data_IF_193793450834
#
_entry.id   IF_193793450834
#
_cell.length_a   1.000
_cell.length_b   1.000
_cell.length_c   1.000
_cell.angle_alpha   90.00
_cell.angle_beta   90.00
_cell.angle_gamma   90.00
#
_symmetry.space_group_name_H-M   'P 1'
#
loop_
_entity.id
_entity.type
_entity.pdbx_description
1 polymer ?
#
# COMPACT_ATOMS: atom_id res chain seq x y z
N UNK A 1 -30.93 31.30 9.28
CA UNK A 1 -30.85 32.97 9.22
C UNK A 1 -29.93 33.13 9.47
N UNK A 2 -28.91 33.49 8.55
CA UNK A 2 -28.64 33.93 7.23
C UNK A 2 -27.76 33.13 6.48
N UNK A 3 -28.16 32.97 4.68
CA UNK A 3 -27.82 32.90 3.89
C UNK A 3 -26.86 33.25 3.25
N UNK A 4 -25.80 33.01 2.58
CA UNK A 4 -24.94 33.44 1.14
C UNK A 4 -24.67 32.51 0.04
N UNK A 5 -25.54 32.95 -0.85
CA UNK A 5 -25.50 32.24 -2.20
C UNK A 5 -24.50 33.26 -2.46
N UNK A 6 -23.41 32.92 -3.54
CA UNK A 6 -22.99 33.79 -4.46
C UNK A 6 -23.16 33.03 -5.83
N UNK A 7 -23.99 32.60 -7.14
CA UNK A 7 -23.55 32.28 -7.99
C UNK A 7 -22.80 33.21 -8.69
N UNK A 8 -21.84 32.48 -9.67
CA UNK A 8 -21.41 33.53 -11.14
C UNK A 8 -20.52 32.22 -11.47
N UNK A 9 -19.97 31.88 -12.29
CA UNK A 9 -20.99 32.04 -13.78
C UNK A 9 -20.21 30.69 -14.59
N UNK A 10 -21.09 30.23 -14.99
CA UNK A 10 -20.94 29.20 -15.78
C UNK A 10 -20.56 29.08 -17.39
N UNK A 11 -19.73 29.50 -18.10
CA UNK A 11 -18.96 29.95 -18.78
C UNK A 11 -17.55 28.52 -19.38
N UNK A 12 -18.11 28.29 -20.28
CA UNK A 12 -17.59 26.07 -21.04
C UNK A 12 -16.25 26.46 -21.09
N UNK A 13 -15.14 26.01 -20.50
CA UNK A 13 -14.09 25.33 -21.07
C UNK A 13 -14.07 24.13 -21.00
N UNK A 14 -14.15 23.34 -21.66
CA UNK A 14 -13.97 21.79 -21.92
C UNK A 14 -12.32 22.00 -21.94
N UNK A 15 -11.71 21.38 -20.57
CA UNK A 15 -10.74 20.80 -20.41
C UNK A 15 -10.57 19.51 -19.90
N UNK A 16 -10.32 18.78 -21.16
CA UNK A 16 -10.06 16.98 -20.60
C UNK A 16 -8.89 16.74 -19.79
N UNK A 17 -8.87 16.79 -18.74
CA UNK A 17 -7.90 16.39 -17.98
C UNK A 17 -7.96 15.97 -16.11
N UNK A 18 -8.62 14.63 -16.51
CA UNK A 18 -9.04 13.68 -15.00
C UNK A 18 -8.01 13.64 -14.49
N UNK A 19 -7.71 14.37 -13.68
CA UNK A 19 -6.42 14.43 -12.51
C UNK A 19 -6.95 14.92 -11.12
N UNK A 20 -7.86 13.79 -10.54
CA UNK A 20 -8.28 14.23 -8.65
C UNK A 20 -7.67 12.81 -8.27
N UNK A 21 -6.43 13.43 -7.93
CA UNK A 21 -5.94 12.09 -7.14
C UNK A 21 -6.31 13.00 -5.66
N UNK A 22 -6.86 12.35 -5.07
CA UNK A 22 -7.33 13.38 -3.55
C UNK A 22 -6.37 12.56 -2.55
N UNK A 23 -5.10 13.62 -1.87
CA UNK A 23 -4.65 12.48 -1.18
C UNK A 23 -4.90 13.14 0.30
N UNK A 24 -5.00 12.67 0.98
CA UNK A 24 -5.36 12.51 2.69
C UNK A 24 -3.99 12.03 3.65
N UNK A 25 -4.04 13.12 3.95
CA UNK A 25 -3.36 12.41 5.59
C UNK A 25 -3.85 11.87 6.74
N UNK A 26 -4.20 10.94 7.34
CA UNK A 26 -4.92 10.32 8.06
C UNK A 26 -4.34 9.83 9.61
N UNK A 27 -5.02 10.31 10.54
CA UNK A 27 -4.15 9.24 11.86
C UNK A 27 -5.21 8.09 11.83
N UNK A 28 -4.24 7.13 11.63
CA UNK A 28 -4.83 5.47 11.79
C UNK A 28 -4.80 4.92 13.11
N UNK A 29 -5.95 4.21 13.09
CA UNK A 29 -5.87 3.19 14.60
C UNK A 29 -6.35 1.68 13.93
N UNK A 30 -5.63 0.59 14.58
CA UNK A 30 -6.27 -0.11 14.05
C UNK A 30 -6.89 -1.07 15.03
N UNK A 31 -8.05 -1.70 14.55
CA UNK A 31 -8.47 -2.84 16.15
C UNK A 31 -8.01 -3.96 15.94
N UNK A 32 -6.93 -4.14 16.89
CA UNK A 32 -6.70 -6.04 17.19
C UNK A 32 -7.56 -6.64 16.74
N UNK A 33 -7.59 -7.80 15.74
CA UNK A 33 -8.07 -8.63 15.19
C UNK A 33 -8.71 -9.79 16.26
N UNK A 34 -10.09 -9.47 16.35
CA UNK A 34 -10.79 -10.79 16.94
C UNK A 34 -11.12 -11.88 15.86
N UNK A 35 -10.41 -13.27 16.36
CA UNK A 35 -10.75 -14.14 15.45
C UNK A 35 -11.79 -14.71 16.29
N UNK A 36 -13.11 -15.12 14.62
CA UNK A 36 -14.34 -15.42 15.31
C UNK A 36 -14.72 -16.09 13.49
N UNK A 37 -14.10 -17.47 13.59
CA UNK A 37 -14.57 -18.77 13.29
C UNK A 37 -15.92 -19.19 13.18
N UNK A 38 -16.81 -18.04 11.84
CA UNK A 38 -18.49 -18.64 11.92
C UNK A 38 -18.00 -20.10 10.40
N UNK A 39 -18.32 -21.02 11.15
CA UNK A 39 -18.92 -22.03 10.45
C UNK A 39 -20.15 -21.55 9.91
N UNK A 40 -20.10 -21.54 8.26
CA UNK A 40 -21.46 -21.34 7.51
C UNK A 40 -21.11 -22.47 6.30
N UNK A 41 -22.23 -23.76 6.40
CA UNK A 41 -22.29 -24.82 5.87
C UNK A 41 -22.80 -24.87 4.29
N UNK A 42 -21.65 -25.51 3.66
CA UNK A 42 -22.17 -25.21 1.86
C UNK A 42 -23.65 -25.70 1.37
N UNK A 43 -23.51 -25.25 0.59
CA UNK A 43 -24.84 -25.52 -0.27
C UNK A 43 -24.36 -25.59 -1.39
N UNK A 44 -24.18 -26.26 -2.68
CA UNK A 44 -24.21 -26.54 -3.95
C UNK A 44 -25.09 -25.81 -4.45
N UNK A 45 -24.69 -24.56 -5.59
CA UNK A 45 -25.44 -24.63 -6.66
C UNK A 45 -24.41 -24.34 -7.81
N UNK A 46 -24.30 -25.45 -8.80
CA UNK A 46 -23.87 -24.85 -10.16
C UNK A 46 -24.79 -23.80 -11.10
N UNK A 47 -24.59 -22.99 -11.23
CA UNK A 47 -24.74 -22.26 -12.58
C UNK A 47 -23.96 -21.49 -13.11
N UNK A 48 -23.48 -21.68 -14.39
CA UNK A 48 -21.91 -20.91 -14.86
C UNK A 48 -22.82 -20.22 -16.38
N UNK A 49 -23.39 -18.67 -16.50
CA UNK A 49 -23.43 -18.00 -17.84
C UNK A 49 -22.72 -18.34 -18.82
N UNK A 50 -22.91 -18.12 -20.09
CA UNK A 50 -21.79 -18.37 -21.11
C UNK A 50 -20.67 -16.69 -21.04
N UNK A 51 -19.70 -17.17 -21.49
CA UNK A 51 -18.27 -15.85 -21.50
C UNK A 51 -19.14 -15.11 -22.49
N UNK A 52 -19.10 -13.82 -22.14
CA UNK A 52 -19.42 -12.63 -22.37
C UNK A 52 -18.00 -12.16 -23.47
N UNK A 53 -17.81 -12.03 -24.62
CA UNK A 53 -17.10 -11.48 -25.65
C UNK A 53 -16.13 -10.06 -24.92
N UNK A 54 -14.70 -10.15 -25.37
CA UNK A 54 -13.71 -9.37 -24.91
C UNK A 54 -13.55 -7.41 -25.20
N UNK A 55 -14.28 -6.90 -24.73
CA UNK A 55 -14.29 -5.39 -24.97
C UNK A 55 -12.74 -5.03 -25.96
N UNK A 56 -13.04 -4.15 -26.43
CA UNK A 56 -11.94 -4.24 -27.29
C UNK A 56 -11.27 -2.88 -26.49
N UNK A 57 -10.06 -2.42 -25.93
CA UNK A 57 -9.69 -1.71 -25.71
C UNK A 57 -9.05 -0.41 -26.31
N UNK A 58 -9.77 0.67 -26.24
CA UNK A 58 -9.45 2.04 -26.76
C UNK A 58 -7.91 2.38 -26.15
N UNK A 59 -6.85 3.12 -27.34
CA UNK A 59 -5.73 3.57 -27.03
C UNK A 59 -6.07 4.91 -26.25
N UNK A 60 -6.22 4.78 -25.13
CA UNK A 60 -5.53 6.40 -24.30
C UNK A 60 -4.61 6.46 -23.60
N UNK A 61 -3.51 7.01 -24.24
CA UNK A 61 -1.78 7.76 -23.90
C UNK A 61 -2.01 7.59 -22.49
N UNK A 62 -1.40 6.57 -21.93
CA UNK A 62 -0.51 6.67 -20.57
C UNK A 62 0.79 7.35 -21.05
N UNK A 63 1.22 8.72 -20.95
CA UNK A 63 2.48 9.09 -20.73
C UNK A 63 3.29 8.29 -19.46
N UNK A 64 3.81 7.08 -19.69
CA UNK A 64 4.69 6.10 -18.84
C UNK A 64 5.87 7.15 -18.91
N UNK A 65 6.24 7.57 -17.74
CA UNK A 65 7.74 8.13 -16.95
C UNK A 65 8.30 7.16 -17.78
N UNK A 66 9.36 7.28 -19.16
CA UNK A 66 10.22 6.44 -19.84
C UNK A 66 11.62 6.03 -18.56
N UNK A 67 11.46 5.03 -18.19
CA UNK A 67 12.68 4.43 -17.02
C UNK A 67 13.90 5.10 -18.03
N UNK A 68 14.85 5.54 -17.13
CA UNK A 68 16.06 6.46 -17.25
C UNK A 68 17.61 5.86 -17.70
N UNK A 69 17.44 4.38 -17.05
CA UNK A 69 18.32 3.01 -17.21
C UNK A 69 18.27 2.42 -18.30
N UNK A 70 19.47 2.11 -18.59
CA UNK A 70 19.64 0.88 -19.74
C UNK A 70 18.81 -0.38 -19.75
N UNK A 71 18.09 -0.85 -20.52
CA UNK A 71 17.65 -2.30 -20.19
C UNK A 71 16.09 -2.22 -19.98
N UNK A 72 15.48 -3.62 -19.28
CA UNK A 72 13.95 -3.87 -19.03
C UNK A 72 14.25 -3.30 -17.36
N UNK A 73 12.99 -2.86 -16.41
CA UNK A 73 13.46 -2.51 -15.14
C UNK A 73 12.64 -3.69 -14.43
N UNK A 74 13.43 -4.57 -13.66
CA UNK A 74 13.33 -5.87 -12.86
C UNK A 74 12.88 -5.73 -11.95
N UNK A 75 11.57 -6.29 -11.37
CA UNK A 75 10.73 -5.84 -10.12
C UNK A 75 10.58 -7.68 -9.40
N UNK A 76 10.94 -7.96 -8.40
CA UNK A 76 10.75 -8.59 -7.32
C UNK A 76 9.32 -9.11 -6.84
N UNK A 77 9.15 -10.13 -6.69
CA UNK A 77 7.73 -10.51 -6.32
C UNK A 77 8.21 -11.87 -4.53
N UNK A 78 8.31 -10.87 -3.73
CA UNK A 78 8.60 -11.89 -2.90
C UNK A 78 7.03 -13.04 -2.87
N UNK A 79 7.26 -14.33 -2.44
CA UNK A 79 6.06 -15.19 -2.08
C UNK A 79 5.18 -14.86 -0.57
N UNK A 80 6.33 -14.68 -0.08
CA UNK A 80 5.83 -14.60 1.68
C UNK A 80 5.64 -15.75 2.32
N UNK A 81 4.96 -16.37 3.15
CA UNK A 81 5.17 -17.49 3.82
C UNK A 81 4.48 -18.04 2.62
N UNK A 82 5.43 -19.39 2.54
CA UNK A 82 5.04 -20.52 1.16
C UNK A 82 3.14 -21.36 2.44
N UNK A 83 3.17 -21.33 3.35
CA UNK A 83 2.05 -21.97 3.88
C UNK A 83 0.85 -21.03 4.16
N UNK A 84 1.42 -19.86 3.43
CA UNK A 84 0.18 -18.33 3.60
C UNK A 84 -0.34 -18.51 2.48
N UNK A 85 -1.50 -17.15 1.81
CA UNK A 85 -1.78 -17.11 0.66
C UNK A 85 -1.12 -16.57 0.00
N UNK A 86 0.03 -16.26 0.04
CA UNK A 86 1.22 -15.55 -0.69
C UNK A 86 1.44 -15.76 -2.37
N UNK A 87 1.36 -17.75 -1.99
CA UNK A 87 1.92 -18.44 -3.68
C UNK A 87 0.36 -18.22 -4.35
N UNK A 88 -0.45 -18.57 -4.26
CA UNK A 88 -2.19 -18.57 -4.85
C UNK A 88 -2.25 -17.04 -4.96
N UNK A 89 -1.92 -16.37 -4.18
CA UNK A 89 -2.60 -14.60 -4.61
C UNK A 89 -0.84 -14.34 -5.94
N UNK A 90 0.15 -14.65 -5.94
CA UNK A 90 1.17 -14.49 -6.71
C UNK A 90 0.74 -15.12 -8.50
N UNK A 91 0.36 -16.31 -8.17
CA UNK A 91 -0.42 -16.79 -9.41
C UNK A 91 -0.93 -16.49 -10.31
N UNK A 92 -2.27 -16.24 -9.09
CA UNK A 92 -3.13 -14.97 -10.47
C UNK A 92 -2.99 -14.25 -10.42
N UNK A 93 -1.90 -13.52 -10.04
CA UNK A 93 -1.52 -11.94 -10.47
C UNK A 93 -0.76 -12.09 -11.17
N UNK A 94 0.27 -13.22 -11.62
CA UNK A 94 1.02 -13.23 -12.88
C UNK A 94 0.08 -13.87 -14.39
N UNK A 95 -0.90 -14.38 -13.83
CA UNK A 95 -1.74 -15.23 -15.02
C UNK A 95 -2.68 -14.22 -15.51
N UNK A 96 -2.89 -12.92 -14.54
CA UNK A 96 -4.15 -11.87 -15.32
C UNK A 96 -3.38 -11.09 -15.83
N UNK A 97 -2.01 -11.26 -16.25
CA UNK A 97 -1.64 -10.32 -17.55
C UNK A 97 -1.29 -8.96 -17.34
N UNK A 98 -2.11 -8.25 -15.93
CA UNK A 98 -2.66 -6.90 -15.54
C UNK A 98 -0.88 -6.23 -15.13
N UNK A 99 -0.04 -5.75 -15.99
CA UNK A 99 1.66 -5.55 -15.71
C UNK A 99 1.11 -3.91 -16.99
N UNK A 100 2.24 -3.02 -16.19
CA UNK A 100 2.57 -2.47 -16.72
C UNK A 100 3.76 -2.85 -18.23
N UNK A 101 3.34 -2.76 -19.20
CA UNK A 101 4.62 -2.89 -20.05
C UNK A 101 6.17 -2.99 -19.56
N UNK A 102 7.03 -3.74 -20.51
CA UNK A 102 8.07 -3.14 -20.42
C UNK A 102 9.08 -3.37 -19.02
N UNK A 103 8.85 -4.45 -18.26
CA UNK A 103 8.80 -4.40 -17.09
C UNK A 103 8.94 -6.22 -16.67
N UNK A 104 10.63 -6.45 -16.36
CA UNK A 104 10.88 -8.20 -16.00
C UNK A 104 10.68 -8.51 -14.77
N UNK A 105 9.46 -9.45 -14.63
CA UNK A 105 8.90 -9.56 -13.08
C UNK A 105 9.78 -11.10 -12.70
N UNK A 106 9.68 -11.27 -11.34
CA UNK A 106 10.95 -12.46 -11.02
C UNK A 106 9.77 -12.51 -9.65
N UNK A 107 9.72 -14.11 -9.29
CA UNK A 107 8.35 -14.30 -8.26
C UNK A 107 10.04 -14.98 -7.54
N UNK A 108 10.28 -14.89 -5.94
CA UNK A 108 11.28 -15.33 -5.21
C UNK A 108 10.59 -16.32 -3.98
N UNK A 109 10.35 -17.79 -3.99
CA UNK A 109 10.10 -18.01 -3.16
C UNK A 109 9.92 -19.35 -3.42
N UNK A 110 9.86 -20.51 -2.13
CA UNK A 110 9.90 -22.00 -2.56
C UNK A 110 8.33 -22.18 -1.86
N UNK A 111 7.63 -22.44 -2.66
CA UNK A 111 5.84 -23.03 -2.27
C UNK A 111 5.67 -24.63 -1.85
N UNK A 112 7.01 -25.15 -2.14
CA UNK A 112 7.35 -26.93 -1.52
C UNK A 112 7.38 -26.54 -0.06
N UNK A 113 7.87 -25.45 0.59
CA UNK A 113 8.50 -25.82 2.11
C UNK A 113 7.40 -25.32 3.26
N UNK A 114 6.29 -24.99 2.41
CA UNK A 114 4.98 -24.73 3.36
C UNK A 114 3.81 -25.69 3.09
N UNK A 115 3.26 -26.11 4.34
CA UNK A 115 1.81 -26.62 4.15
C UNK A 115 0.76 -25.75 4.34
N UNK A 116 -0.66 -25.21 3.14
CA UNK A 116 -1.29 -24.12 3.43
C UNK A 116 -1.68 -24.40 4.85
N UNK A 117 -2.09 -23.12 5.00
CA UNK A 117 -2.77 -23.01 6.38
C UNK A 117 -1.85 -23.39 7.89
N UNK A 118 -0.92 -23.54 7.12
CA UNK A 118 0.23 -24.10 8.72
C UNK A 118 1.71 -23.56 8.61
N UNK A 119 1.38 -22.42 8.88
CA UNK A 119 2.82 -22.18 9.05
C UNK A 119 3.62 -22.39 10.09
N UNK A 120 4.87 -22.95 9.30
CA UNK A 120 5.75 -23.26 10.36
C UNK A 120 7.58 -23.26 10.26
N UNK A 121 8.12 -23.56 10.84
CA UNK A 121 9.64 -22.91 10.69
C UNK A 121 10.17 -23.02 9.29
N UNK A 122 10.00 -24.30 8.67
CA UNK A 122 10.73 -24.32 7.39
C UNK A 122 10.11 -23.34 6.74
N UNK A 123 8.58 -22.85 6.72
CA UNK A 123 7.88 -21.96 5.71
C UNK A 123 8.36 -20.52 5.95
N UNK A 124 8.43 -20.23 7.14
CA UNK A 124 9.17 -18.93 7.72
C UNK A 124 10.94 -18.67 7.00
N UNK A 125 11.40 -19.71 7.03
CA UNK A 125 12.90 -19.87 6.72
C UNK A 125 12.80 -19.63 5.47
N UNK A 126 11.97 -20.29 4.60
CA UNK A 126 11.70 -19.68 3.07
C UNK A 126 11.25 -18.37 2.98
N UNK A 127 10.47 -17.62 3.60
CA UNK A 127 10.12 -16.44 3.89
C UNK A 127 11.24 -15.75 3.58
N UNK A 128 11.62 -15.96 4.65
CA UNK A 128 13.37 -14.84 5.03
C UNK A 128 14.12 -15.43 4.28
N UNK A 129 14.46 -16.27 3.66
CA UNK A 129 15.30 -16.47 2.18
C UNK A 129 15.12 -15.41 1.27
N UNK A 130 13.84 -15.47 1.08
CA UNK A 130 13.33 -14.63 -0.13
C UNK A 130 13.47 -12.91 0.00
N UNK A 131 13.62 -12.66 1.21
CA UNK A 131 13.33 -11.37 1.35
C UNK A 131 15.06 -10.95 1.67
N UNK A 132 15.86 -12.13 2.12
CA UNK A 132 17.39 -11.82 2.21
C UNK A 132 17.71 -11.33 0.25
N UNK A 133 16.94 -12.54 -0.46
CA UNK A 133 18.00 -12.54 -1.35
C UNK A 133 17.05 -11.32 -2.21
N UNK A 134 15.73 -10.55 -2.61
CA UNK A 134 15.34 -9.36 -2.51
C UNK A 134 16.16 -7.82 -2.11
N UNK A 135 16.79 -8.30 -1.25
CA UNK A 135 17.96 -6.87 -0.51
C UNK A 135 18.80 -7.03 -0.89
N UNK A 136 19.38 -8.88 -1.32
CA UNK A 136 20.82 -8.50 -2.25
C UNK A 136 20.70 -7.98 -4.22
N UNK A 137 19.80 -8.00 -4.23
CA UNK A 137 19.09 -8.01 -5.91
C UNK A 137 19.27 -6.59 -5.83
N UNK A 138 18.73 -5.74 -5.16
CA UNK A 138 17.93 -4.51 -5.00
C UNK A 138 19.71 -3.70 -4.73
N UNK A 139 20.28 -3.92 -3.26
CA UNK A 139 21.78 -3.67 -3.23
C UNK A 139 22.18 -3.77 -4.23
N UNK A 140 22.61 -5.00 -4.98
CA UNK A 140 23.66 -4.53 -6.30
C UNK A 140 22.73 -4.42 -7.58
N UNK A 141 22.08 -3.52 -7.41
CA UNK A 141 21.08 -2.62 -8.49
C UNK A 141 20.76 -3.55 -9.82
N UNK A 142 20.54 -5.21 -9.26
CA UNK A 142 20.18 -5.91 -10.72
C UNK A 142 18.61 -5.97 -10.20
N UNK A 143 17.69 -5.61 -9.53
CA UNK A 143 16.26 -4.77 -9.61
C UNK A 143 16.41 -3.72 -8.96
N UNK A 144 14.93 -3.04 -9.28
CA UNK A 144 14.71 -1.76 -9.17
C UNK A 144 13.38 -1.45 -8.17
N UNK A 145 12.75 -2.67 -8.08
CA UNK A 145 11.53 -2.76 -7.40
C UNK A 145 11.60 -4.23 -6.18
N UNK A 146 10.46 -4.34 -5.15
CA UNK A 146 9.84 -6.00 -4.47
C UNK A 146 8.86 -5.20 -4.51
N UNK A 147 7.84 -6.50 -4.56
CA UNK A 147 6.65 -6.40 -4.05
C UNK A 147 6.56 -7.51 -2.94
N UNK A 148 6.21 -7.55 -2.02
CA UNK A 148 5.91 -8.39 -0.84
C UNK A 148 4.96 -9.19 -0.33
N UNK A 149 5.01 -10.81 -0.69
CA UNK A 149 3.77 -11.10 -0.18
C UNK A 149 4.18 -11.58 1.08
N UNK A 150 2.90 -11.61 1.79
CA UNK A 150 1.89 -11.33 3.47
C UNK A 150 2.89 -12.48 3.96
N UNK A 151 3.68 -12.66 5.09
CA UNK A 151 4.14 -13.52 6.16
C UNK A 151 3.75 -13.78 7.35
N UNK A 152 3.92 -14.88 8.11
CA UNK A 152 3.34 -14.83 9.54
C UNK A 152 4.71 -14.29 10.09
N UNK A 153 4.03 -13.16 10.73
CA UNK A 153 4.95 -12.53 11.83
C UNK A 153 5.62 -13.44 12.83
N UNK A 154 4.69 -14.07 13.48
CA UNK A 154 4.82 -15.00 14.72
C UNK A 154 5.85 -16.26 14.30
N UNK A 155 5.52 -16.77 12.84
CA UNK A 155 6.56 -17.80 12.40
C UNK A 155 8.21 -17.59 12.50
N UNK A 156 8.30 -15.96 11.74
CA UNK A 156 8.97 -15.46 11.34
C UNK A 156 9.82 -14.92 12.68
N UNK A 157 9.28 -14.79 13.84
CA UNK A 157 9.50 -14.36 14.85
C UNK A 157 10.39 -15.45 15.94
N UNK A 158 9.61 -16.30 15.73
CA UNK A 158 10.17 -18.03 16.13
C UNK A 158 11.41 -18.42 15.40
N UNK A 159 11.69 -18.08 14.32
CA UNK A 159 12.70 -18.23 12.98
C UNK A 159 13.98 -17.39 13.50
N UNK A 160 13.81 -16.47 14.31
CA UNK A 160 14.64 -15.00 15.11
C UNK A 160 14.80 -13.88 13.84
N UNK A 161 13.65 -13.76 13.35
CA UNK A 161 13.27 -12.08 13.04
C UNK A 161 13.19 -11.19 13.65
N UNK A 162 14.24 -10.36 14.04
CA UNK A 162 14.58 -9.74 15.20
C UNK A 162 13.00 -8.35 14.52
N UNK A 163 12.71 -8.02 13.69
CA UNK A 163 11.87 -6.95 13.32
C UNK A 163 10.32 -7.10 13.43
N UNK A 164 9.84 -6.09 13.68
CA UNK A 164 8.70 -5.64 13.87
C UNK A 164 7.42 -6.18 12.86
N UNK A 165 8.13 -5.47 11.30
CA UNK A 165 7.87 -6.41 10.26
C UNK A 165 8.69 -6.03 9.02
N UNK A 166 8.40 -6.38 7.64
CA UNK A 166 9.38 -6.42 6.87
C UNK A 166 9.64 -4.81 6.22
N UNK A 167 8.35 -3.83 6.60
CA UNK A 167 8.95 -2.14 6.61
C UNK A 167 9.88 -1.86 7.07
N UNK A 168 10.51 -2.83 8.76
CA UNK A 168 11.50 -1.95 9.98
C UNK A 168 12.50 -3.04 9.04
N UNK A 169 12.41 -4.21 8.47
CA UNK A 169 13.29 -5.17 7.75
C UNK A 169 14.44 -3.93 6.56
N UNK A 170 13.46 -3.77 5.81
CA UNK A 170 13.65 -3.01 4.62
C UNK A 170 14.57 -2.02 4.92
N UNK A 171 13.88 -1.06 5.80
CA UNK A 171 14.48 0.04 6.23
C UNK A 171 15.85 0.34 6.97
N UNK A 172 16.01 -1.01 7.53
CA UNK A 172 17.28 -1.31 8.54
C UNK A 172 18.14 -1.75 7.85
N UNK A 173 17.81 -2.51 6.17
CA UNK A 173 19.06 -3.38 5.43
C UNK A 173 19.15 -1.99 4.49
N UNK A 174 18.42 -1.11 4.16
CA UNK A 174 18.99 -0.04 3.32
C UNK A 174 19.49 1.72 4.05
N UNK A 175 19.52 1.23 5.90
CA UNK A 175 19.88 2.50 6.44
C UNK A 175 19.36 3.46 6.43
N UNK A 176 18.07 2.73 5.54
CA UNK A 176 16.56 4.33 5.99
C UNK A 176 16.08 4.44 7.51
N UNK A 177 16.14 5.90 7.91
CA UNK A 177 15.19 5.78 9.12
C UNK A 177 14.25 6.65 8.97
N UNK A 178 14.12 7.03 7.56
CA UNK A 178 12.74 8.19 7.80
C UNK A 178 12.09 7.67 6.33
N UNK A 179 10.88 6.95 6.95
CA UNK A 179 10.22 6.20 6.19
C UNK A 179 8.61 6.58 6.93
N UNK A 180 7.78 6.02 5.65
CA UNK A 180 6.56 6.47 6.03
C UNK A 180 5.66 5.19 5.57
N UNK A 181 4.14 4.80 5.70
CA UNK A 181 3.02 4.03 5.48
C UNK A 181 2.05 4.86 4.20
N UNK A 182 2.20 4.34 3.53
CA UNK A 182 1.05 5.03 2.28
C UNK A 182 -0.03 3.44 1.74
N UNK A 183 -1.10 4.04 1.80
CA UNK A 183 -1.98 3.46 1.23
C UNK A 183 -2.42 3.96 -0.11
N UNK A 184 -1.85 3.10 -1.21
CA UNK A 184 -2.04 3.96 -2.82
C UNK A 184 -2.53 2.93 -3.60
N UNK A 185 -3.68 3.36 -4.10
CA UNK A 185 -4.84 2.87 -5.00
C UNK A 185 -4.77 4.09 -6.62
N UNK A 186 -6.02 3.48 -7.07
CA UNK A 186 -5.77 4.66 -8.52
C UNK A 186 -6.59 5.73 -8.45
N UNK A 187 -7.52 6.08 -7.02
CA UNK A 187 -7.94 7.55 -7.05
C UNK A 187 -7.50 8.13 -6.08
N UNK A 188 -7.16 7.40 -5.00
CA UNK A 188 -6.97 8.14 -3.26
C UNK A 188 -5.46 7.26 -3.28
N UNK A 189 -4.59 8.12 -2.90
CA UNK A 189 -3.40 8.11 -1.66
C UNK A 189 -3.79 8.33 -0.59
N UNK A 190 -3.61 7.45 0.76
CA UNK A 190 -3.57 7.82 1.92
C UNK A 190 -2.43 7.58 2.51
N UNK A 191 -1.78 8.88 3.11
CA UNK A 191 -0.12 8.86 4.16
C UNK A 191 -0.91 9.01 5.30
N UNK A 192 -0.06 8.07 6.27
CA UNK A 192 -0.59 7.98 7.31
C UNK A 192 0.24 8.42 8.92
N UNK A 193 -0.06 9.01 9.51
CA UNK A 193 0.24 10.23 10.25
C UNK A 193 0.95 9.32 11.68
N UNK A 194 0.15 8.32 11.69
CA UNK A 194 0.25 7.35 13.19
C UNK A 194 -0.32 6.03 12.36
N UNK A 195 0.28 4.64 12.45
CA UNK A 195 -0.06 3.30 11.88
C UNK A 195 -0.36 2.42 13.07
N UNK A 196 -0.44 1.29 13.55
CA UNK A 196 -0.47 0.28 14.15
C UNK A 196 -0.62 0.64 15.89
N UNK A 197 -1.04 1.47 16.08
CA UNK A 197 -1.43 2.67 17.36
C UNK A 197 -2.78 2.14 18.42
N UNK A 198 -2.75 2.34 19.21
CA UNK A 198 -3.81 2.17 20.28
C UNK A 198 -4.50 3.64 19.71
N UNK A 199 -6.33 3.27 19.41
CA UNK A 199 -6.32 4.74 19.08
C UNK A 199 -6.82 5.36 20.45
N UNK A 200 -6.62 5.45 21.47
CA UNK A 200 -6.89 5.87 22.99
C UNK A 200 -5.33 7.17 22.92
N UNK A 201 -4.23 6.41 22.37
CA UNK A 201 -3.08 6.91 22.37
C UNK A 201 -2.92 8.30 21.18
N UNK A 202 -3.31 8.14 19.93
CA UNK A 202 -3.32 8.87 18.69
C UNK A 202 -3.39 10.34 19.13
N UNK A 203 -3.81 10.79 19.68
CA UNK A 203 -4.21 12.06 20.24
C UNK A 203 -3.38 12.58 20.80
N UNK A 204 -1.88 11.81 21.68
CA UNK A 204 -1.11 12.59 22.38
C UNK A 204 0.00 12.02 21.31
N UNK A 205 0.18 11.05 20.44
CA UNK A 205 1.17 10.74 19.40
C UNK A 205 1.22 11.96 18.31
N UNK A 206 0.46 12.78 17.96
CA UNK A 206 0.49 13.61 16.80
C UNK A 206 1.09 14.78 17.60
N UNK A 207 1.71 15.34 16.42
CA UNK A 207 2.39 16.72 16.39
C UNK A 207 2.58 17.38 15.02
N UNK A 208 2.88 18.66 14.59
CA UNK A 208 3.30 19.17 13.98
C UNK A 208 4.36 18.85 13.41
N UNK A 209 5.11 18.03 13.24
CA UNK A 209 6.58 17.65 12.83
C UNK A 209 6.12 15.95 12.28
N UNK A 210 5.60 15.41 12.86
CA UNK A 210 5.06 13.90 12.38
C UNK A 210 4.18 14.46 11.16
N UNK A 211 2.78 15.30 11.31
CA UNK A 211 1.92 15.63 10.00
C UNK A 211 3.33 16.26 8.99
N UNK A 212 3.82 17.24 9.50
CA UNK A 212 4.24 17.61 8.06
C UNK A 212 5.46 16.59 7.27
N UNK A 213 6.25 16.12 8.20
CA UNK A 213 6.80 14.72 7.97
C UNK A 213 5.93 13.84 7.11
N UNK A 214 4.86 13.11 7.44
CA UNK A 214 4.74 12.35 6.64
C UNK A 214 3.76 13.19 5.32
N UNK A 215 3.40 14.16 5.05
CA UNK A 215 2.86 15.41 3.88
C UNK A 215 4.16 15.15 3.48
N UNK A 216 5.28 15.48 4.08
CA UNK A 216 6.38 15.78 2.81
C UNK A 216 7.26 14.51 2.02
N UNK A 217 6.94 12.85 3.08
CA UNK A 217 6.93 11.90 2.53
C UNK A 217 6.77 11.65 1.23
N UNK A 218 4.94 11.82 1.51
CA UNK A 218 3.60 11.89 0.84
C UNK A 218 3.97 12.32 -0.79
N UNK A 219 4.26 13.58 -0.45
CA UNK A 219 4.67 14.68 -1.83
C UNK A 219 5.82 14.34 -2.55
N UNK A 220 6.68 13.62 -1.80
CA UNK A 220 8.15 13.02 -2.38
C UNK A 220 7.77 11.51 -3.45
N UNK A 221 6.98 11.08 -2.68
CA UNK A 221 5.97 9.97 -3.60
C UNK A 221 5.32 9.92 -4.94
N UNK A 222 4.83 11.34 -4.36
CA UNK A 222 3.54 12.00 -5.61
C UNK A 222 4.12 12.20 -6.63
N UNK A 223 5.73 13.13 -6.48
CA UNK A 223 6.64 13.80 -7.12
C UNK A 223 7.19 12.67 -8.45
N UNK A 224 7.64 11.52 -7.90
CA UNK A 224 8.07 10.21 -8.37
C UNK A 224 7.28 9.18 -8.87
N UNK A 225 5.96 9.61 -8.92
CA UNK A 225 5.00 8.99 -9.10
C UNK A 225 4.66 10.53 -10.76
N UNK A 226 5.02 11.45 -11.13
CA UNK A 226 5.07 12.37 -12.31
C UNK A 226 4.03 13.40 -11.75
N UNK A 227 4.16 13.70 -10.48
CA UNK A 227 2.73 14.57 -10.24
C UNK A 227 3.69 15.50 -9.30
N UNK A 228 3.97 17.13 -10.44
CA UNK A 228 5.09 17.83 -10.04
C UNK A 228 4.25 18.70 -8.93
N UNK A 229 3.25 19.02 -8.96
CA UNK A 229 2.46 19.99 -7.73
C UNK A 229 1.39 18.95 -6.59
N UNK A 230 1.28 18.39 -6.37
CA UNK A 230 0.61 17.23 -5.58
C UNK A 230 -0.14 18.29 -4.62
N UNK A 231 -1.63 18.20 -4.75
CA UNK A 231 -2.37 18.70 -3.45
C UNK A 231 -2.54 17.74 -2.62
N UNK A 232 -2.23 18.17 -1.34
CA UNK A 232 -2.52 17.33 -0.01
C UNK A 232 -3.27 17.93 0.61
N UNK A 233 -4.64 17.16 1.13
CA UNK A 233 -5.62 17.41 2.22
C UNK A 233 -4.90 16.39 3.63
N UNK A 234 -5.19 17.44 4.53
CA UNK A 234 -4.65 16.55 5.33
C UNK A 234 -6.12 16.67 6.78
N UNK A 235 -6.73 15.57 6.91
CA UNK A 235 -7.76 14.90 7.94
C UNK A 235 -7.70 15.60 9.28
N UNK A 236 -8.71 16.38 9.86
CA UNK A 236 -8.85 16.51 11.21
C UNK A 236 -8.61 15.49 11.59
N UNK A 237 -7.84 15.51 13.23
CA UNK A 237 -8.28 14.43 14.51
C UNK A 237 -9.19 13.96 14.45
N UNK A 238 -10.05 14.93 14.87
CA UNK A 238 -11.41 15.03 15.95
C UNK A 238 -12.66 15.52 14.63
N UNK A 239 -13.81 14.83 15.00
CA UNK A 239 -15.14 14.65 14.09
C UNK A 239 -15.55 16.70 13.81
N UNK A 240 -15.59 16.69 12.46
CA UNK A 240 -15.57 18.13 12.21
C UNK A 240 -14.68 18.93 12.31
N UNK A 241 -13.02 18.23 12.41
CA UNK A 241 -11.92 19.13 12.58
C UNK A 241 -12.30 20.16 13.87
N UNK A 242 -12.74 19.46 14.88
CA UNK A 242 -12.62 20.15 16.20
C UNK A 242 -14.13 20.44 16.67
N UNK A 243 -14.06 21.34 15.47
CA UNK A 243 -15.74 22.09 15.48
C UNK A 243 -15.82 23.29 16.59
N UNK A 244 -14.78 23.96 16.37
CA UNK A 244 -14.02 25.49 16.96
C UNK A 244 -13.81 24.83 18.18
N UNK A 245 -13.40 23.52 18.83
CA UNK A 245 -13.07 23.49 20.07
C UNK A 245 -14.19 22.96 20.79
N UNK A 246 -15.23 22.36 19.98
CA UNK A 246 -16.52 22.18 20.80
C UNK A 246 -16.33 19.92 20.66
N UNK A 247 -15.16 19.26 20.00
CA UNK A 247 -14.89 18.32 19.64
C UNK A 247 -13.53 17.57 20.03
N UNK A 248 -12.87 18.57 20.99
CA UNK A 248 -11.20 18.26 21.02
C UNK A 248 -10.25 19.83 20.20
N UNK A 249 -9.42 20.41 20.99
CA UNK A 249 -8.45 21.02 20.83
C UNK A 249 -7.18 20.95 19.70
N UNK A 250 -7.10 19.71 19.34
CA UNK A 250 -5.89 19.25 18.58
C UNK A 250 -5.93 20.37 17.65
N UNK A 251 -6.83 20.45 16.34
CA UNK A 251 -6.53 21.66 15.10
C UNK A 251 -6.01 22.53 15.47
N UNK A 252 -6.53 23.20 16.45
CA UNK A 252 -5.94 24.56 16.85
C UNK A 252 -4.61 24.11 17.18
N UNK A 253 -4.52 23.78 18.06
CA UNK A 253 -2.68 23.82 19.11
C UNK A 253 -1.75 23.13 18.64
N UNK A 254 -2.16 21.91 17.36
CA UNK A 254 -1.13 21.10 16.76
C UNK A 254 -1.08 21.64 15.24
#
# INVERSE_FOLDING_TARGET
MIANERRRDTSRRSVDGETAEEVVVMAGADRRFGCSILRHQASNVSNHPPRAERPRVSPLGRRTTEWKGGGVPRILVTMGDPAGIGPEVADLALQSGDFPPGCDIEVIGDRATGTPGKPNDASAAAALAALDHAVAELKAGRAQGVVTGPVSKHALQAHGFAFPGQTEYFAHAFSVTDFGMLLAGRRLIVGLATIHERLADVPRLLDADRIVRIGTLTAAFLNRRGIASPRIAVAGLNPHAGEDGAFGDEESRV
#
